data_IF_165034848637
#
_entry.id   IF_165034848637
#
_cell.length_a   1.000
_cell.length_b   1.000
_cell.length_c   1.000
_cell.angle_alpha   90.00
_cell.angle_beta   90.00
_cell.angle_gamma   90.00
#
_symmetry.space_group_name_H-M   'P 1'
#
loop_
_entity.id
_entity.type
_entity.pdbx_description
1 polymer ?
#
# COMPACT_ATOMS: atom_id res chain seq x y z
N UNK A 1 -17.96 -44.01 -42.43
CA UNK A 1 -18.10 -44.72 -40.89
C UNK A 1 -17.94 -45.12 -39.59
N UNK A 2 -17.19 -46.59 -40.41
CA UNK A 2 -17.04 -47.64 -38.88
C UNK A 2 -15.27 -47.75 -39.24
N UNK A 3 -14.31 -46.37 -39.91
CA UNK A 3 -13.00 -47.04 -39.76
C UNK A 3 -12.34 -47.10 -38.48
N UNK A 4 -12.65 -46.04 -37.22
CA UNK A 4 -12.14 -45.94 -36.03
C UNK A 4 -12.61 -47.05 -35.05
N UNK A 5 -13.64 -47.37 -35.35
CA UNK A 5 -14.19 -49.40 -34.79
C UNK A 5 -12.97 -50.33 -35.32
N UNK A 6 -12.81 -50.26 -36.49
CA UNK A 6 -11.83 -51.28 -37.43
C UNK A 6 -10.80 -51.04 -36.72
N UNK A 7 -10.29 -50.00 -36.78
CA UNK A 7 -8.84 -49.72 -36.19
C UNK A 7 -8.61 -50.29 -35.00
N UNK A 8 -9.85 -49.76 -33.79
CA UNK A 8 -9.95 -50.59 -32.45
C UNK A 8 -9.94 -51.34 -32.05
N UNK A 9 -10.50 -52.33 -33.26
CA UNK A 9 -11.01 -53.90 -33.49
C UNK A 9 -9.40 -54.80 -33.20
N UNK A 10 -8.60 -53.99 -34.54
CA UNK A 10 -7.01 -54.51 -35.28
C UNK A 10 -5.76 -54.02 -34.36
N UNK A 11 -6.28 -53.24 -32.97
CA UNK A 11 -4.80 -53.01 -32.15
C UNK A 11 -5.05 -52.61 -30.60
N UNK A 12 -6.16 -54.00 -30.46
CA UNK A 12 -6.96 -53.97 -28.63
C UNK A 12 -6.28 -53.51 -28.04
N UNK A 13 -4.72 -53.59 -27.45
CA UNK A 13 -3.91 -52.88 -26.93
C UNK A 13 -2.94 -52.07 -26.61
N UNK A 14 -3.59 -51.29 -28.25
CA UNK A 14 -3.19 -49.71 -27.91
C UNK A 14 -4.06 -49.09 -27.35
N UNK A 15 -5.09 -49.65 -27.37
CA UNK A 15 -6.54 -49.03 -26.91
C UNK A 15 -6.49 -49.52 -25.00
N UNK A 16 -6.26 -50.54 -24.46
CA UNK A 16 -5.91 -50.71 -23.47
C UNK A 16 -5.05 -50.03 -22.69
N UNK A 17 -3.85 -49.51 -23.25
CA UNK A 17 -3.11 -48.44 -22.84
C UNK A 17 -3.51 -47.16 -22.83
N UNK A 18 -4.13 -46.74 -23.75
CA UNK A 18 -4.58 -44.99 -23.90
C UNK A 18 -5.69 -45.08 -22.94
N UNK A 19 -6.28 -45.86 -22.63
CA UNK A 19 -7.21 -45.65 -22.07
C UNK A 19 -6.52 -46.16 -20.46
N UNK A 20 -5.52 -46.77 -19.86
CA UNK A 20 -5.22 -46.28 -18.87
C UNK A 20 -3.92 -45.70 -18.45
N UNK A 21 -3.38 -44.39 -20.16
CA UNK A 21 -2.77 -43.78 -19.68
C UNK A 21 -4.20 -42.33 -19.51
N UNK A 22 -5.15 -42.28 -20.01
CA UNK A 22 -6.51 -41.41 -19.72
C UNK A 22 -6.63 -41.57 -18.51
N UNK A 23 -6.92 -42.71 -17.51
CA UNK A 23 -7.24 -42.67 -16.26
C UNK A 23 -6.21 -42.26 -15.22
N UNK A 24 -4.81 -42.78 -15.59
CA UNK A 24 -3.59 -41.59 -14.93
C UNK A 24 -3.85 -40.28 -14.88
N UNK A 25 -4.09 -39.62 -16.50
CA UNK A 25 -3.77 -38.35 -16.61
C UNK A 25 -4.80 -37.39 -15.86
N UNK A 26 -6.28 -38.72 -15.90
CA UNK A 26 -7.45 -38.03 -15.16
C UNK A 26 -7.58 -37.98 -13.84
N UNK A 27 -7.01 -39.00 -13.02
CA UNK A 27 -6.69 -38.83 -11.43
C UNK A 27 -5.66 -37.69 -11.36
N UNK A 28 -4.83 -37.95 -11.94
CA UNK A 28 -3.62 -36.45 -11.53
C UNK A 28 -4.13 -35.41 -12.04
N UNK A 29 -5.26 -34.50 -12.79
CA UNK A 29 -5.65 -33.67 -13.17
C UNK A 29 -6.64 -33.63 -12.16
N UNK A 30 -7.12 -34.19 -11.30
CA UNK A 30 -8.51 -33.90 -9.95
C UNK A 30 -7.45 -33.47 -9.22
N UNK A 31 -6.55 -34.32 -8.81
CA UNK A 31 -5.95 -33.85 -7.33
C UNK A 31 -4.98 -32.34 -7.82
N UNK A 32 -4.44 -32.16 -8.41
CA UNK A 32 -3.46 -30.86 -9.12
C UNK A 32 -4.23 -30.07 -9.21
N UNK A 33 -5.78 -30.40 -9.55
CA UNK A 33 -6.71 -29.12 -9.99
C UNK A 33 -6.88 -27.98 -8.49
N UNK A 34 -6.83 -26.46 -8.71
CA UNK A 34 -6.76 -25.75 -7.65
C UNK A 34 -8.15 -25.54 -7.64
N UNK A 35 -8.50 -25.90 -6.03
CA UNK A 35 -10.03 -25.56 -5.72
C UNK A 35 -10.03 -24.68 -5.61
N UNK A 36 -10.63 -23.38 -5.63
CA UNK A 36 -11.33 -22.69 -5.43
C UNK A 36 -12.81 -22.12 -5.04
N UNK A 37 -12.90 -21.52 -3.94
CA UNK A 37 -14.72 -21.88 -3.36
C UNK A 37 -15.24 -20.87 -3.80
N UNK A 38 -14.95 -19.59 -4.51
CA UNK A 38 -15.60 -19.06 -5.27
C UNK A 38 -14.92 -18.88 -6.71
N UNK A 39 -15.92 -18.35 -7.92
CA UNK A 39 -15.59 -18.15 -8.74
C UNK A 39 -15.22 -17.29 -8.84
N UNK A 40 -14.17 -16.72 -10.04
CA UNK A 40 -13.26 -15.72 -10.01
C UNK A 40 -13.95 -14.30 -10.66
N UNK A 41 -14.47 -13.64 -9.84
CA UNK A 41 -15.38 -12.54 -10.34
C UNK A 41 -14.74 -11.51 -10.39
N UNK A 42 -14.21 -10.98 -11.78
CA UNK A 42 -12.91 -10.16 -12.38
C UNK A 42 -13.34 -9.05 -12.85
N UNK A 43 -14.17 -8.24 -11.71
CA UNK A 43 -14.69 -6.98 -12.26
C UNK A 43 -14.05 -5.82 -11.90
N UNK A 44 -12.91 -5.52 -12.86
CA UNK A 44 -12.04 -4.33 -13.11
C UNK A 44 -11.93 -3.21 -12.13
N UNK A 45 -11.96 -3.42 -10.99
CA UNK A 45 -11.95 -2.16 -10.06
C UNK A 45 -10.76 -2.03 -9.68
N UNK A 46 -9.98 -0.32 -9.94
CA UNK A 46 -9.10 0.44 -9.13
C UNK A 46 -9.78 1.34 -7.82
N UNK A 47 -9.05 1.17 -7.01
CA UNK A 47 -9.42 2.55 -5.84
C UNK A 47 -8.83 3.25 -5.62
N UNK A 48 -8.88 4.58 -5.53
CA UNK A 48 -7.31 5.59 -5.36
C UNK A 48 -8.46 5.94 -4.19
N UNK A 49 -7.28 6.20 -3.06
CA UNK A 49 -7.12 6.78 -1.67
C UNK A 49 -6.33 8.28 -1.89
N UNK A 50 -7.47 9.53 -1.39
CA UNK A 50 -6.29 10.54 -1.55
C UNK A 50 -6.87 10.59 0.00
N UNK A 51 -5.70 11.11 1.00
CA UNK A 51 -5.31 11.29 2.42
C UNK A 51 -4.82 12.93 2.02
N UNK A 52 -5.56 13.90 3.31
CA UNK A 52 -5.46 15.86 3.10
C UNK A 52 -5.88 16.06 4.20
N UNK A 53 -5.63 15.96 5.45
CA UNK A 53 -5.90 16.23 6.89
C UNK A 53 -6.39 17.35 6.64
N UNK A 54 -7.41 17.85 7.24
CA UNK A 54 -8.21 19.17 7.41
C UNK A 54 -8.99 19.89 6.78
N UNK A 55 -9.57 19.36 5.38
CA UNK A 55 -10.45 19.59 4.95
C UNK A 55 -11.68 19.11 5.25
N UNK A 56 -12.74 20.05 4.75
CA UNK A 56 -14.21 19.48 4.96
C UNK A 56 -14.24 18.48 4.01
N UNK A 57 -15.80 17.52 3.51
CA UNK A 57 -16.04 16.76 2.80
C UNK A 57 -16.04 18.05 1.36
N UNK A 58 -17.13 18.77 1.46
CA UNK A 58 -17.32 19.66 0.73
C UNK A 58 -16.20 19.89 -0.06
N UNK A 59 -15.06 20.53 0.80
CA UNK A 59 -13.75 20.98 -0.05
C UNK A 59 -13.18 19.74 -0.44
N UNK A 60 -12.86 19.15 0.03
CA UNK A 60 -12.19 17.48 -0.15
C UNK A 60 -12.88 17.24 -2.08
N UNK A 61 -13.92 17.41 -1.60
CA UNK A 61 -14.75 17.06 -3.21
C UNK A 61 -14.36 18.36 -4.31
N UNK A 62 -15.00 19.43 -4.21
CA UNK A 62 -14.28 20.31 -5.03
C UNK A 62 -12.89 21.02 -5.53
N UNK A 63 -11.79 20.32 -4.89
CA UNK A 63 -10.44 20.90 -4.78
C UNK A 63 -9.68 19.39 -5.09
N UNK A 64 -9.87 18.34 -4.72
CA UNK A 64 -9.07 17.00 -5.05
C UNK A 64 -10.09 16.38 -6.08
N UNK A 65 -11.48 15.99 -5.27
CA UNK A 65 -11.71 14.37 -6.23
C UNK A 65 -12.16 14.95 -7.65
N UNK A 66 -12.77 16.20 -7.82
CA UNK A 66 -13.05 16.77 -9.07
C UNK A 66 -12.33 17.28 -10.28
N UNK A 67 -10.86 17.27 -9.74
CA UNK A 67 -9.87 17.81 -10.18
C UNK A 67 -9.31 16.66 -10.71
N UNK A 68 -9.45 15.76 -9.63
CA UNK A 68 -8.30 14.45 -10.11
C UNK A 68 -9.46 13.56 -11.09
N UNK A 69 -10.70 13.27 -10.81
CA UNK A 69 -11.65 13.01 -12.15
C UNK A 69 -11.97 13.50 -13.26
N UNK A 70 -11.30 14.45 -13.75
CA UNK A 70 -10.80 15.32 -14.49
C UNK A 70 -10.16 15.18 -15.29
N UNK A 71 -8.92 14.78 -14.56
CA UNK A 71 -7.33 14.45 -15.20
C UNK A 71 -8.18 12.70 -15.84
N UNK A 72 -8.05 11.98 -14.71
CA UNK A 72 -8.26 10.43 -14.99
C UNK A 72 -8.75 10.60 -15.99
N UNK A 73 -10.08 11.28 -16.78
CA UNK A 73 -11.15 10.89 -18.02
C UNK A 73 -9.72 11.37 -19.14
N UNK A 74 -9.31 12.51 -19.01
CA UNK A 74 -8.16 12.53 -20.48
C UNK A 74 -6.91 11.80 -20.43
N UNK A 75 -6.46 10.65 -19.30
CA UNK A 75 -5.49 10.11 -19.54
C UNK A 75 -5.55 8.64 -19.04
N UNK A 76 -6.76 8.47 -18.63
CA UNK A 76 -6.66 6.46 -18.46
C UNK A 76 -7.56 6.14 -19.53
N UNK A 77 -7.47 5.27 -20.48
CA UNK A 77 -8.22 4.85 -21.36
C UNK A 77 -9.24 3.06 -20.97
N UNK A 78 -10.71 3.21 -21.19
CA UNK A 78 -11.45 2.59 -21.21
C UNK A 78 -12.06 2.86 -19.46
N UNK A 79 -12.29 3.89 -19.03
CA UNK A 79 -12.35 4.04 -17.76
C UNK A 79 -14.44 3.89 -18.52
N UNK A 80 -15.35 2.47 -17.85
CA UNK A 80 -16.76 2.59 -17.63
C UNK A 80 -17.15 3.95 -16.54
N UNK A 81 -17.40 3.77 -15.50
CA UNK A 81 -17.67 5.03 -14.41
C UNK A 81 -17.13 4.88 -13.32
N UNK A 82 -17.30 6.10 -13.02
CA UNK A 82 -16.32 6.50 -12.07
C UNK A 82 -16.82 6.83 -10.79
N UNK A 83 -16.81 6.19 -9.43
CA UNK A 83 -18.16 6.33 -8.30
C UNK A 83 -16.71 6.99 -7.10
N UNK A 84 -17.10 8.28 -6.37
CA UNK A 84 -16.42 8.61 -5.36
C UNK A 84 -17.25 9.20 -4.40
N UNK A 85 -16.57 9.09 -3.43
CA UNK A 85 -17.15 9.49 -1.94
C UNK A 85 -15.64 10.40 -0.79
N UNK A 86 -16.12 11.53 -1.06
CA UNK A 86 -15.83 12.29 -0.03
C UNK A 86 -15.55 12.56 1.75
N UNK A 87 -14.44 11.83 2.43
CA UNK A 87 -14.59 12.44 3.68
C UNK A 87 -14.19 13.43 3.99
N UNK A 88 -14.17 13.43 5.53
CA UNK A 88 -13.38 14.24 6.16
C UNK A 88 -11.94 14.00 6.03
N UNK A 89 -10.86 14.78 5.14
CA UNK A 89 -9.66 15.03 4.86
C UNK A 89 -9.22 13.47 4.42
N UNK A 90 -9.99 12.86 3.41
CA UNK A 90 -9.98 12.08 2.52
C UNK A 90 -11.10 11.51 1.65
N UNK A 91 -10.49 11.63 0.20
CA UNK A 91 -11.15 11.05 -0.68
C UNK A 91 -11.00 9.55 -1.00
N UNK A 92 -12.12 8.78 -1.29
CA UNK A 92 -11.96 7.20 -1.79
C UNK A 92 -12.47 7.28 -3.46
N UNK A 93 -12.12 6.81 -4.52
CA UNK A 93 -12.60 7.31 -5.98
C UNK A 93 -12.21 5.81 -6.71
N UNK A 94 -13.38 4.88 -6.88
CA UNK A 94 -13.33 3.67 -7.36
C UNK A 94 -13.74 4.25 -8.58
N UNK A 95 -12.46 3.42 -9.45
CA UNK A 95 -12.71 3.40 -11.63
C UNK A 95 -13.01 2.26 -11.69
N UNK A 96 -14.70 1.83 -12.11
CA UNK A 96 -14.66 0.83 -12.76
C UNK A 96 -13.99 0.99 -14.06
N UNK A 97 -13.62 -0.05 -14.65
CA UNK A 97 -12.90 -0.54 -15.88
C UNK A 97 -14.02 -1.21 -17.30
N UNK A 98 -13.47 -0.91 -18.33
CA UNK A 98 -14.57 -1.78 -19.37
C UNK A 98 -13.92 -2.88 -19.45
N UNK A 99 -14.92 -3.53 -19.59
CA UNK A 99 -14.52 -5.65 -19.71
C UNK A 99 -13.38 -5.90 -20.90
N UNK A 100 -12.18 -6.40 -20.72
CA UNK A 100 -11.87 -6.26 -21.79
C UNK A 100 -10.13 -5.49 -21.59
N UNK A 101 -10.27 -4.39 -20.85
CA UNK A 101 -8.67 -3.37 -20.72
C UNK A 101 -8.01 -4.40 -20.11
N UNK A 102 -6.59 -4.15 -20.89
CA UNK A 102 -5.16 -4.42 -19.70
C UNK A 102 -5.51 -3.65 -18.21
N UNK A 103 -5.88 -4.66 -17.14
CA UNK A 103 -5.95 -3.71 -16.10
C UNK A 103 -4.37 -3.14 -15.32
N UNK A 104 -3.61 -4.41 -15.70
CA UNK A 104 -1.90 -3.69 -15.49
C UNK A 104 -1.19 -2.38 -15.93
N UNK A 105 -1.62 -1.69 -17.20
CA UNK A 105 -1.51 -0.93 -18.38
C UNK A 105 -2.37 0.45 -17.84
N UNK A 106 -3.79 0.11 -17.51
CA UNK A 106 -4.71 1.00 -16.95
C UNK A 106 -4.35 1.18 -15.08
N UNK A 107 -4.04 0.49 -14.40
CA UNK A 107 -3.24 0.75 -13.31
C UNK A 107 -1.61 1.76 -13.15
N UNK A 108 -1.12 1.22 -14.18
CA UNK A 108 0.18 2.19 -14.19
C UNK A 108 -0.32 3.85 -14.79
N UNK A 109 -1.51 3.78 -16.03
CA UNK A 109 -1.61 4.74 -16.17
C UNK A 109 -2.19 6.26 -15.39
N UNK A 110 -3.14 4.89 -14.21
CA UNK A 110 -3.75 5.77 -12.93
C UNK A 110 -2.39 6.28 -12.00
N UNK A 111 -1.47 5.23 -11.31
CA UNK A 111 -0.25 5.59 -11.07
C UNK A 111 0.07 6.87 -11.49
N UNK A 112 0.32 7.04 -12.94
CA UNK A 112 1.23 8.42 -13.78
C UNK A 112 0.81 9.67 -13.14
N UNK A 113 -1.05 9.20 -13.59
CA UNK A 113 -1.82 10.94 -13.57
C UNK A 113 -1.74 11.49 -12.02
N UNK A 114 -2.12 10.12 -11.14
CA UNK A 114 -1.73 10.46 -9.38
C UNK A 114 -1.05 10.83 -8.87
N UNK A 115 0.17 10.76 -9.48
CA UNK A 115 1.81 11.89 -9.41
C UNK A 115 2.05 12.93 -10.28
N UNK A 116 1.56 13.10 -11.44
CA UNK A 116 1.57 14.15 -12.01
C UNK A 116 0.58 15.87 -11.43
N UNK A 117 -0.85 15.00 -10.90
CA UNK A 117 -1.91 15.70 -10.82
C UNK A 117 -1.55 16.33 -9.19
N UNK A 118 -0.68 15.65 -8.34
CA UNK A 118 -0.60 16.05 -7.33
C UNK A 118 -0.14 17.34 -7.22
N UNK A 119 0.76 18.00 -8.46
CA UNK A 119 1.04 19.54 -8.13
C UNK A 119 -0.14 20.08 -8.43
N UNK A 120 -1.27 19.56 -8.93
CA UNK A 120 -2.25 20.85 -9.21
C UNK A 120 -2.97 21.41 -7.73
N UNK A 121 -3.14 19.83 -7.03
CA UNK A 121 -3.89 19.84 -5.84
C UNK A 121 -3.10 20.62 -4.32
N UNK A 122 -3.82 20.76 -3.43
CA UNK A 122 -3.93 21.62 -2.64
C UNK A 122 -2.17 21.20 -1.73
N UNK A 123 -1.11 22.22 -1.57
CA UNK A 123 0.23 22.17 -1.03
C UNK A 123 0.38 21.07 -0.10
N UNK A 124 1.78 20.41 0.21
CA UNK A 124 1.54 18.97 1.13
C UNK A 124 0.84 17.78 0.92
N UNK A 125 -0.14 18.13 0.01
CA UNK A 125 -0.92 16.47 -0.30
C UNK A 125 0.62 15.36 -0.94
N UNK A 126 0.24 14.33 0.09
CA UNK A 126 1.10 13.26 -0.90
C UNK A 126 -0.05 12.49 -1.91
N UNK A 127 1.02 11.75 -3.16
CA UNK A 127 0.04 10.99 -3.63
C UNK A 127 -1.04 10.09 -3.31
N UNK A 128 -1.86 9.81 -3.82
CA UNK A 128 -2.77 8.68 -3.41
C UNK A 128 -2.10 7.51 -3.10
N UNK A 129 -2.70 6.60 -2.64
CA UNK A 129 -2.77 5.21 -2.44
C UNK A 129 -3.39 4.45 -3.59
N UNK A 130 -3.10 3.79 -4.68
CA UNK A 130 -3.49 3.25 -5.81
C UNK A 130 -3.59 1.53 -5.21
N UNK A 131 -4.29 1.14 -5.46
CA UNK A 131 -5.10 -0.54 -4.89
C UNK A 131 -5.80 -0.72 -5.76
N UNK A 132 -5.88 -2.46 -6.63
CA UNK A 132 -7.08 -2.77 -6.72
C UNK A 132 -7.96 -3.61 -5.90
N UNK A 133 -8.94 -3.72 -6.42
CA UNK A 133 -10.19 -4.14 -5.74
C UNK A 133 -10.44 -5.66 -5.97
N UNK A 134 -10.14 -6.92 -5.66
CA UNK A 134 -10.77 -7.84 -5.91
C UNK A 134 -11.81 -8.16 -5.14
N UNK A 135 -13.39 -8.74 -5.25
CA UNK A 135 -14.67 -8.78 -5.00
C UNK A 135 -14.20 -10.15 -4.09
N UNK A 136 -13.29 -10.74 -4.89
CA UNK A 136 -12.91 -12.61 -4.44
C UNK A 136 -12.05 -12.47 -3.45
N UNK A 137 -11.66 -11.23 -2.53
CA UNK A 137 -10.38 -11.80 -1.50
C UNK A 137 -11.20 -11.15 -0.41
N UNK A 138 -11.27 -12.71 0.29
CA UNK A 138 -11.46 -12.99 1.50
C UNK A 138 -10.04 -13.36 2.17
N UNK A 139 -10.47 -12.76 3.03
CA UNK A 139 -9.05 -13.02 4.46
C UNK A 139 -9.04 -14.23 4.88
N UNK A 140 -8.08 -14.89 4.04
CA UNK A 140 -7.42 -16.06 4.78
C UNK A 140 -6.79 -16.40 6.11
N UNK A 141 -6.02 -15.01 6.56
CA UNK A 141 -6.06 -15.40 8.02
C UNK A 141 -6.37 -14.46 8.44
N UNK A 142 -6.27 -14.13 10.21
CA UNK A 142 -6.22 -13.07 10.82
C UNK A 142 -5.52 -13.38 11.83
N UNK A 143 -4.74 -12.24 12.45
CA UNK A 143 -3.50 -12.64 13.20
C UNK A 143 -3.78 -11.57 14.48
N UNK A 144 -3.76 -11.73 15.56
CA UNK A 144 -4.43 -10.90 16.88
C UNK A 144 -2.83 -10.78 17.63
N UNK A 145 -2.51 -9.66 17.77
CA UNK A 145 -1.11 -9.10 18.54
C UNK A 145 -1.60 -8.89 19.89
N UNK A 146 -1.21 -9.44 21.36
CA UNK A 146 -1.91 -9.00 22.23
C UNK A 146 -0.02 -9.31 23.21
N UNK A 147 0.39 -8.09 24.18
CA UNK A 147 1.01 -7.96 25.29
C UNK A 147 0.67 -7.49 26.55
N UNK A 148 0.98 -8.11 27.58
CA UNK A 148 0.53 -7.72 29.14
C UNK A 148 1.38 -6.38 29.32
N UNK A 149 2.99 -6.45 29.08
CA UNK A 149 3.71 -5.57 29.21
C UNK A 149 4.09 -4.17 27.91
N UNK A 150 3.22 -4.45 26.97
CA UNK A 150 3.43 -3.54 26.04
C UNK A 150 2.36 -2.12 26.05
N UNK A 151 2.41 -1.08 25.66
CA UNK A 151 1.69 0.01 25.39
C UNK A 151 0.72 0.04 23.96
N UNK A 152 -0.08 0.15 23.43
CA UNK A 152 -1.08 0.19 21.96
C UNK A 152 -0.38 1.04 21.23
N UNK A 153 0.77 1.75 21.42
CA UNK A 153 1.61 1.95 20.88
C UNK A 153 3.00 1.06 20.37
N UNK A 154 3.37 0.60 21.67
CA UNK A 154 4.61 0.20 21.10
C UNK A 154 4.45 -1.52 20.41
N UNK A 155 3.02 -1.91 20.30
CA UNK A 155 1.84 -2.87 19.94
C UNK A 155 2.07 -2.76 18.68
N UNK A 156 1.56 -1.57 18.25
CA UNK A 156 1.10 -0.93 16.69
C UNK A 156 2.85 -1.27 15.63
N UNK A 157 3.72 -0.74 17.06
CA UNK A 157 5.14 -0.45 16.28
C UNK A 157 5.30 -1.61 15.80
N UNK A 158 5.37 -3.06 16.92
CA UNK A 158 5.75 -4.32 16.71
C UNK A 158 4.65 -4.76 15.38
N UNK A 159 3.82 -4.94 15.20
CA UNK A 159 3.42 -5.47 14.13
C UNK A 159 3.38 -4.53 13.21
N UNK A 160 3.77 -3.46 12.97
CA UNK A 160 3.83 -2.46 11.46
C UNK A 160 5.40 -3.00 10.77
N UNK A 161 5.94 -2.79 11.74
CA UNK A 161 7.56 -3.02 11.54
C UNK A 161 8.56 -3.90 11.96
N UNK A 162 7.84 -5.00 12.52
CA UNK A 162 8.96 -6.52 12.87
C UNK A 162 7.69 -7.98 12.32
N UNK A 163 6.77 -7.62 12.66
CA UNK A 163 5.61 -9.20 12.16
C UNK A 163 5.44 -8.93 10.53
N UNK A 164 4.73 -7.91 10.05
CA UNK A 164 4.54 -7.47 9.16
C UNK A 164 5.12 -8.10 8.06
N UNK A 165 6.69 -6.82 7.95
CA UNK A 165 7.87 -7.35 7.04
C UNK A 165 7.98 -8.98 6.53
N UNK A 166 7.81 -9.71 8.14
CA UNK A 166 8.13 -11.29 8.36
C UNK A 166 7.54 -12.08 7.55
N UNK A 167 5.85 -11.34 7.63
CA UNK A 167 4.58 -11.99 6.68
C UNK A 167 4.86 -11.65 5.25
N UNK A 168 5.16 -10.90 4.72
CA UNK A 168 5.31 -10.39 3.78
C UNK A 168 5.53 -11.33 3.32
N UNK A 169 6.78 -11.92 3.51
CA UNK A 169 7.74 -12.66 2.83
C UNK A 169 7.44 -13.92 2.06
N UNK A 170 6.20 -14.64 2.75
CA UNK A 170 5.32 -15.46 1.94
C UNK A 170 4.21 -15.16 0.66
N UNK A 171 4.97 -15.99 -0.59
CA UNK A 171 4.56 -15.37 -2.32
C UNK A 171 2.30 -15.84 -2.05
N UNK A 172 2.21 -14.57 -2.34
CA UNK A 172 0.81 -14.37 -2.60
C UNK A 172 -0.39 -13.84 -1.45
N UNK A 173 0.85 -13.41 -0.43
CA UNK A 173 0.41 -12.79 0.45
C UNK A 173 0.03 -11.05 0.45
N UNK A 174 -1.06 -10.28 0.29
CA UNK A 174 -1.05 -9.11 0.80
C UNK A 174 -1.14 -9.02 2.14
N UNK A 175 -0.32 -8.12 3.04
CA UNK A 175 -0.65 -7.51 4.05
C UNK A 175 -0.61 -6.21 4.47
N UNK A 176 -2.23 -5.76 5.01
CA UNK A 176 -2.78 -4.35 4.66
C UNK A 176 -2.05 -3.85 6.04
N UNK A 177 -2.04 -2.53 6.19
CA UNK A 177 -1.78 -1.97 8.05
C UNK A 177 -2.63 -2.46 8.95
N UNK A 178 -2.09 -2.74 10.25
CA UNK A 178 -2.82 -3.32 11.20
C UNK A 178 -3.65 -2.58 11.74
N UNK A 179 -4.68 -3.30 11.86
CA UNK A 179 -6.27 -2.55 12.12
C UNK A 179 -6.11 -2.17 13.68
N UNK A 180 -6.34 -0.92 14.46
CA UNK A 180 -6.22 -0.68 15.58
C UNK A 180 -5.17 -0.04 16.19
N UNK A 181 -4.93 -0.17 17.43
CA UNK A 181 -3.75 0.21 18.28
C UNK A 181 -3.25 2.05 17.78
N UNK A 182 -2.35 2.74 18.09
CA UNK A 182 -1.78 3.72 18.13
C UNK A 182 -0.75 4.46 17.19
N UNK A 183 -0.24 4.61 16.43
CA UNK A 183 0.89 4.97 15.72
C UNK A 183 1.75 5.55 16.82
N UNK A 184 2.69 5.53 17.23
CA UNK A 184 4.07 6.32 18.25
C UNK A 184 3.70 7.95 17.31
N UNK A 185 3.44 9.09 17.97
CA UNK A 185 3.87 10.06 17.44
C UNK A 185 4.29 10.82 19.18
N UNK A 186 4.97 11.77 18.48
CA UNK A 186 5.78 12.96 19.30
C UNK A 186 4.64 14.08 19.42
N UNK A 187 4.10 14.66 20.60
CA UNK A 187 3.56 15.47 20.47
C UNK A 187 4.23 16.60 21.33
N UNK A 188 4.52 17.53 20.70
CA UNK A 188 5.19 18.95 21.10
C UNK A 188 4.09 19.76 22.28
N UNK A 189 3.58 19.50 23.13
CA UNK A 189 3.15 20.89 23.73
C UNK A 189 3.52 21.98 23.96
N UNK A 190 3.10 23.41 23.54
CA UNK A 190 3.89 24.55 23.26
C UNK A 190 3.02 25.49 24.73
N UNK A 191 3.96 25.96 25.52
CA UNK A 191 3.47 26.70 26.64
C UNK A 191 3.28 28.18 26.47
N UNK A 192 2.21 28.80 26.27
CA UNK A 192 1.56 29.92 25.74
C UNK A 192 2.33 31.27 26.15
N UNK A 193 2.40 30.57 27.89
CA UNK A 193 2.86 32.11 29.01
C UNK A 193 4.62 32.15 28.17
N UNK A 194 5.34 30.76 28.35
CA UNK A 194 6.42 30.49 28.21
C UNK A 194 7.03 31.36 26.81
N UNK A 195 5.88 31.52 26.05
CA UNK A 195 6.39 32.24 24.35
C UNK A 195 6.06 33.38 24.64
N UNK A 196 5.31 33.99 24.81
CA UNK A 196 4.93 35.52 25.26
C UNK A 196 6.22 35.94 25.66
N UNK A 197 6.64 35.55 26.89
CA UNK A 197 7.76 36.16 27.69
C UNK A 197 9.24 36.19 26.90
N UNK A 198 8.90 35.30 25.79
CA UNK A 198 10.30 35.28 24.87
C UNK A 198 10.09 36.18 23.62
N UNK A 199 9.23 36.27 23.28
CA UNK A 199 8.87 37.34 21.91
C UNK A 199 8.78 36.19 20.83
N UNK A 200 8.63 34.58 21.38
CA UNK A 200 8.54 33.85 20.31
C UNK A 200 6.96 33.57 19.91
N UNK A 201 7.05 33.13 18.88
CA UNK A 201 5.20 32.60 18.17
C UNK A 201 5.64 30.71 18.11
N UNK A 202 4.17 30.33 18.07
CA UNK A 202 4.69 28.83 17.41
C UNK A 202 4.84 28.59 16.66
N UNK A 203 5.12 29.55 15.20
CA UNK A 203 5.29 29.40 14.02
C UNK A 203 7.20 29.19 13.98
N UNK A 204 7.75 30.11 14.92
CA UNK A 204 9.26 29.88 15.13
C UNK A 204 9.44 28.86 16.05
N UNK A 205 9.03 28.12 17.01
CA UNK A 205 9.38 27.19 17.01
C UNK A 205 8.90 25.68 16.59
N UNK A 206 8.21 25.89 15.53
CA UNK A 206 7.84 24.67 14.16
C UNK A 206 9.04 24.67 13.31
N UNK A 207 9.60 26.31 13.05
CA UNK A 207 10.48 26.31 11.93
C UNK A 207 11.65 25.66 12.54
N UNK A 208 12.15 26.27 13.85
CA UNK A 208 13.12 25.94 14.79
C UNK A 208 13.08 24.37 14.73
N UNK A 209 12.16 23.58 15.09
CA UNK A 209 11.91 22.19 15.08
C UNK A 209 12.56 21.25 13.46
N UNK A 210 11.63 21.69 12.49
CA UNK A 210 11.88 22.03 11.56
C UNK A 210 13.68 21.80 10.96
N UNK A 211 14.23 22.68 11.35
CA UNK A 211 15.54 22.95 11.09
C UNK A 211 16.57 22.17 11.57
N UNK A 212 16.56 21.81 12.74
CA UNK A 212 17.35 21.02 13.51
C UNK A 212 17.05 19.60 12.92
N UNK A 213 15.92 19.08 12.67
CA UNK A 213 15.42 17.81 12.03
C UNK A 213 16.24 17.11 10.96
N UNK A 214 17.35 18.24 9.99
CA UNK A 214 18.04 17.78 8.93
C UNK A 214 19.44 16.92 9.35
N UNK A 215 19.45 15.59 8.69
CA UNK A 215 20.27 14.60 9.04
C UNK A 215 21.32 15.62 7.48
N UNK A 216 22.31 16.58 7.73
CA UNK A 216 22.88 16.15 6.69
C UNK A 216 24.16 15.94 6.00
N UNK A 217 24.33 15.36 5.66
CA UNK A 217 25.60 14.09 5.15
C UNK A 217 26.31 15.43 5.10
N UNK A 218 27.61 14.96 5.62
CA UNK A 218 29.39 15.95 6.24
C UNK A 218 30.05 15.52 5.10
N UNK A 219 29.92 14.84 4.28
CA UNK A 219 30.30 14.10 2.86
C UNK A 219 31.86 13.28 3.36
N UNK A 220 33.02 12.81 2.63
CA UNK A 220 34.08 12.47 3.40
C UNK A 220 35.38 13.01 3.01
N UNK A 221 35.91 12.90 4.29
CA UNK A 221 37.37 13.49 4.31
C UNK A 221 38.53 13.22 4.36
N UNK A 222 39.54 13.40 3.22
CA UNK A 222 40.57 12.80 2.65
C UNK A 222 41.65 12.86 3.81
N UNK A 223 42.36 12.23 4.85
CA UNK A 223 43.02 12.31 5.98
C UNK A 223 44.20 11.34 5.17
N UNK A 224 45.33 11.80 4.87
CA UNK A 224 46.90 11.24 3.89
C UNK A 224 46.08 10.32 2.69
N UNK A 225 46.19 8.70 3.00
CA UNK A 225 45.94 7.81 2.49
C UNK A 225 44.47 7.50 2.62
N UNK A 226 44.07 8.02 3.77
CA UNK A 226 42.65 7.03 3.99
C UNK A 226 41.84 7.71 4.08
N UNK A 227 40.50 7.96 3.11
CA UNK A 227 39.16 8.27 3.59
C UNK A 227 38.29 8.55 4.34
N UNK A 228 37.86 9.21 5.33
CA UNK A 228 37.10 9.05 6.44
C UNK A 228 35.73 9.59 5.72
N UNK A 229 34.15 8.71 6.10
CA UNK A 229 33.24 9.31 5.80
C UNK A 229 32.90 10.10 7.28
N UNK A 230 32.41 11.15 6.98
CA UNK A 230 31.96 11.81 8.33
C UNK A 230 30.47 11.96 8.15
N UNK A 231 30.06 11.41 9.58
CA UNK A 231 28.45 11.81 9.60
C UNK A 231 28.00 13.29 10.63
N UNK A 232 27.74 13.80 10.25
CA UNK A 232 26.88 14.46 11.49
C UNK A 232 25.89 13.72 12.48
N UNK A 233 25.82 13.97 13.56
CA UNK A 233 25.04 13.46 14.74
C UNK A 233 24.11 13.82 15.34
N UNK A 234 22.96 13.97 13.99
CA UNK A 234 21.63 14.77 14.21
C UNK A 234 20.16 13.63 14.28
N UNK A 235 20.34 12.77 15.47
CA UNK A 235 19.44 11.82 15.40
C UNK A 235 18.58 12.23 16.73
N UNK A 236 17.43 12.41 16.51
CA UNK A 236 16.40 12.46 17.49
C UNK A 236 16.37 11.63 18.82
N UNK A 237 16.77 10.41 18.56
CA UNK A 237 16.70 9.34 19.02
C UNK A 237 17.94 9.28 20.27
N UNK A 238 19.48 10.17 20.31
CA UNK A 238 20.28 10.31 21.43
C UNK A 238 19.57 11.71 22.30
N UNK A 239 18.94 12.81 21.03
CA UNK A 239 18.24 14.27 21.80
C UNK A 239 17.10 13.65 22.71
N UNK A 240 16.15 12.37 22.18
CA UNK A 240 15.44 12.51 23.97
C UNK A 240 15.80 11.61 24.46
N UNK A 241 17.00 11.06 24.75
CA UNK A 241 17.57 10.08 25.51
C UNK A 241 18.00 10.61 26.67
N UNK A 242 19.00 11.57 26.15
CA UNK A 242 19.73 13.18 26.80
C UNK A 242 18.47 14.04 27.61
N UNK A 243 17.35 14.23 27.26
CA UNK A 243 16.81 15.63 27.77
C UNK A 243 15.76 14.58 28.43
N UNK A 244 15.57 13.56 28.87
CA UNK A 244 14.31 12.74 29.41
C UNK A 244 15.15 11.47 30.06
N UNK A 245 16.16 11.96 30.31
CA UNK A 245 16.86 10.41 31.36
C UNK A 245 16.89 9.62 31.04
N UNK A 246 16.44 8.78 29.98
CA UNK A 246 15.57 7.22 30.17
C UNK A 246 17.03 6.30 29.46
N UNK A 247 17.76 5.57 30.51
CA UNK A 247 18.01 4.61 30.06
C UNK A 247 17.97 3.44 30.12
#
# INVERSE_FOLDING_TARGET
MNGVVVIALRRPYTFVVLSICILLFGIMTIVKTPTDVFPNIKIPVVAVVWAYAGLLPTEVSGRITYLYERQLTSNVEGIEHLESHSYYGSSIIKIFLQPGVDLAAAEADIDSISQTVTKQLPPDISPPMVMRLEASSVPVAMVKVTAENLTPADLYNLAKNKIRPFLVTIPGSILPHPYGGQDKQLLVSLDQQKLLARHLTATDVHNALVNQSIVLPAGDMKLHATDWLVQSKRDWTTAYRDAFGVG
#
